data_IF_792218656212
#
_entry.id   IF_792218656212
#
_cell.length_a   1.000
_cell.length_b   1.000
_cell.length_c   1.000
_cell.angle_alpha   90.00
_cell.angle_beta   90.00
_cell.angle_gamma   90.00
#
_symmetry.space_group_name_H-M   'P 1'
#
loop_
_entity.id
_entity.type
_entity.pdbx_description
1 polymer ?
#
# COMPACT_ATOMS: atom_id res chain seq x y z
N UNK A 1 -4.00 23.36 -18.31
CA UNK A 1 -4.12 22.74 -17.20
C UNK A 1 -3.12 23.01 -15.85
N UNK A 2 -3.97 23.05 -14.50
CA UNK A 2 -2.11 23.07 -13.13
C UNK A 2 -1.89 21.76 -13.63
N UNK A 3 -0.22 21.78 -12.98
CA UNK A 3 0.28 20.62 -13.23
C UNK A 3 -0.01 19.72 -11.72
N UNK A 4 -0.87 20.23 -10.71
CA UNK A 4 -1.07 19.80 -9.61
C UNK A 4 -2.22 19.90 -9.17
N UNK A 5 -3.13 19.54 -7.96
CA UNK A 5 -3.98 19.33 -7.39
C UNK A 5 -3.89 20.75 -6.45
N UNK A 6 -5.29 21.18 -5.95
CA UNK A 6 -4.61 22.09 -4.67
C UNK A 6 -4.39 21.94 -3.46
N UNK A 7 -4.84 20.38 -3.42
CA UNK A 7 -4.24 19.54 -2.34
C UNK A 7 -3.01 19.27 -1.87
N UNK A 8 -2.63 19.39 -3.22
CA UNK A 8 -0.81 19.38 -3.56
C UNK A 8 -0.26 20.38 -3.04
N UNK A 9 -0.54 21.54 -3.66
CA UNK A 9 0.14 22.97 -3.67
C UNK A 9 0.53 23.43 -2.15
N UNK A 10 -0.89 23.24 -1.25
CA UNK A 10 -0.99 23.73 0.22
C UNK A 10 0.02 23.23 1.10
N UNK A 11 0.06 21.53 1.04
CA UNK A 11 0.58 20.86 1.16
C UNK A 11 1.94 20.72 1.03
N UNK A 12 2.42 21.15 0.21
CA UNK A 12 3.94 21.04 -0.23
C UNK A 12 4.61 22.05 -0.07
N UNK A 13 4.12 23.73 0.16
CA UNK A 13 4.44 24.65 0.36
C UNK A 13 4.41 24.55 2.47
N UNK A 14 3.50 23.85 2.85
CA UNK A 14 3.63 23.70 4.20
C UNK A 14 4.81 22.81 4.60
N UNK A 15 4.94 21.15 4.02
CA UNK A 15 5.71 20.71 4.15
C UNK A 15 7.41 20.89 3.69
N UNK A 16 7.70 21.87 2.96
CA UNK A 16 8.88 22.21 2.37
C UNK A 16 9.68 22.94 3.77
N UNK A 17 9.25 23.66 4.44
CA UNK A 17 9.93 24.18 5.49
C UNK A 17 10.14 23.51 7.20
N UNK A 18 9.01 22.13 7.04
CA UNK A 18 8.55 21.84 8.57
C UNK A 18 8.71 20.08 7.98
N UNK A 19 9.26 19.50 7.45
CA UNK A 19 9.65 18.24 7.03
C UNK A 19 9.55 16.87 8.63
N UNK A 20 10.32 17.56 9.06
CA UNK A 20 10.14 17.01 10.54
C UNK A 20 8.94 16.64 11.28
N UNK A 21 8.16 17.79 11.29
CA UNK A 21 6.77 18.17 11.77
C UNK A 21 6.03 17.48 11.37
N UNK A 22 5.51 17.28 9.70
CA UNK A 22 4.98 16.80 8.93
C UNK A 22 5.08 15.43 9.05
N UNK A 23 6.35 15.06 9.07
CA UNK A 23 6.35 13.46 9.19
C UNK A 23 5.64 12.96 10.49
N UNK A 24 5.85 13.73 11.63
CA UNK A 24 5.55 13.21 13.00
C UNK A 24 4.14 13.34 13.19
N UNK A 25 2.99 14.21 12.48
CA UNK A 25 1.85 14.82 12.22
C UNK A 25 1.59 13.59 11.21
N UNK A 26 2.21 13.15 10.17
CA UNK A 26 1.32 12.22 9.38
C UNK A 26 1.67 10.86 9.97
N UNK A 27 2.57 10.66 10.88
CA UNK A 27 2.78 9.45 11.56
C UNK A 27 1.64 9.24 12.30
N UNK A 28 1.03 9.88 13.00
CA UNK A 28 -0.37 10.27 13.62
C UNK A 28 -1.13 9.65 13.23
N UNK A 29 -1.61 10.37 11.68
CA UNK A 29 -2.93 10.39 11.03
C UNK A 29 -2.31 8.91 10.67
N UNK A 30 -1.50 8.07 10.30
CA UNK A 30 -1.44 6.80 9.70
C UNK A 30 -1.82 6.32 11.01
N UNK A 31 -1.81 5.85 12.58
CA UNK A 31 -1.90 5.43 13.40
C UNK A 31 -3.51 5.58 13.07
N UNK A 32 -3.93 6.68 13.35
CA UNK A 32 -5.39 6.53 13.68
C UNK A 32 -6.36 6.81 12.34
N UNK A 33 -5.67 6.20 11.41
CA UNK A 33 -6.30 5.74 10.38
C UNK A 33 -6.55 3.89 10.55
N UNK A 34 -5.06 3.66 10.20
CA UNK A 34 -5.22 2.50 10.89
C UNK A 34 -5.54 1.71 11.87
N UNK A 35 -5.91 2.54 12.80
CA UNK A 35 -6.36 2.25 13.98
C UNK A 35 -5.80 0.51 15.14
N UNK A 36 -4.25 1.48 15.00
CA UNK A 36 -3.12 0.40 15.56
C UNK A 36 -2.00 1.26 15.96
N UNK A 37 -0.90 1.10 16.74
CA UNK A 37 0.03 1.72 17.20
C UNK A 37 1.30 1.20 16.11
N UNK A 38 1.63 2.55 15.54
CA UNK A 38 2.99 2.18 14.44
C UNK A 38 4.66 2.72 14.91
N UNK A 39 5.49 2.02 14.45
CA UNK A 39 6.77 2.09 15.03
C UNK A 39 7.86 2.11 13.87
N UNK A 40 7.91 3.87 13.62
CA UNK A 40 8.73 4.15 12.85
C UNK A 40 10.59 4.20 13.55
N UNK A 41 11.28 3.53 12.36
CA UNK A 41 12.61 3.94 13.06
C UNK A 41 12.96 4.87 13.41
N UNK A 42 13.64 4.92 14.93
CA UNK A 42 14.02 6.13 15.79
C UNK A 42 14.86 6.95 15.61
N UNK A 43 15.78 6.62 13.96
CA UNK A 43 16.31 7.47 13.63
C UNK A 43 16.15 7.45 11.73
N UNK A 44 14.62 7.98 11.68
CA UNK A 44 13.72 7.96 10.20
C UNK A 44 14.37 9.55 10.03
N UNK A 45 15.29 9.70 8.83
CA UNK A 45 15.49 11.04 8.39
C UNK A 45 14.30 11.28 7.01
N UNK A 46 14.22 12.37 6.78
CA UNK A 46 13.52 12.94 5.60
C UNK A 46 13.93 14.09 4.79
N UNK A 47 14.62 13.65 3.52
CA UNK A 47 15.54 14.44 2.37
C UNK A 47 15.05 14.49 1.37
N UNK A 48 15.30 15.73 1.01
CA UNK A 48 14.59 16.96 -0.50
C UNK A 48 16.26 16.01 -1.46
N UNK A 49 15.92 15.31 -2.73
CA UNK A 49 15.98 15.04 -3.47
C UNK A 49 15.88 16.13 -4.87
N UNK A 50 17.06 16.94 -5.28
CA UNK A 50 16.83 17.91 -6.75
C UNK A 50 17.18 17.45 -7.61
N UNK A 51 17.57 16.04 -8.15
CA UNK A 51 18.01 15.38 -9.02
C UNK A 51 16.39 14.28 -9.04
N UNK A 52 15.52 14.18 -10.22
CA UNK A 52 14.57 13.09 -10.18
C UNK A 52 15.26 11.66 -10.47
N UNK A 53 15.09 11.34 -9.27
CA UNK A 53 15.80 9.33 -9.94
C UNK A 53 15.14 9.51 -10.74
N UNK A 54 15.17 8.64 -11.93
CA UNK A 54 14.84 7.79 -13.07
C UNK A 54 15.37 6.37 -13.09
N UNK A 55 14.14 5.65 -13.14
CA UNK A 55 14.05 4.26 -12.56
C UNK A 55 14.53 4.02 -14.24
N UNK A 56 13.29 4.69 -15.12
CA UNK A 56 13.28 4.13 -16.75
C UNK A 56 13.25 5.42 -17.50
N UNK A 57 13.63 5.81 -18.67
CA UNK A 57 13.51 6.86 -19.59
C UNK A 57 12.14 7.56 -19.38
N UNK A 58 11.29 6.62 -18.69
CA UNK A 58 9.49 7.23 -18.81
C UNK A 58 9.19 7.42 -17.30
N UNK A 59 10.06 6.54 -16.33
CA UNK A 59 9.38 6.62 -15.12
C UNK A 59 10.30 7.36 -13.92
N UNK A 60 10.02 8.52 -13.66
CA UNK A 60 10.01 9.20 -12.59
C UNK A 60 10.15 9.03 -11.09
N UNK A 61 10.56 8.46 -10.13
CA UNK A 61 10.45 8.08 -8.96
C UNK A 61 10.49 9.59 -8.05
N UNK A 62 8.74 9.48 -7.38
CA UNK A 62 8.33 10.40 -6.80
C UNK A 62 9.06 10.64 -5.12
N UNK A 63 9.60 10.07 -4.59
CA UNK A 63 9.71 9.22 -3.68
C UNK A 63 10.66 7.66 -3.15
N UNK A 64 10.84 7.37 -2.21
CA UNK A 64 11.28 6.07 -1.84
C UNK A 64 12.30 6.26 -0.39
N UNK A 65 11.74 5.25 0.40
CA UNK A 65 12.23 4.78 1.39
C UNK A 65 13.53 3.76 1.28
N UNK A 66 14.56 4.16 2.06
CA UNK A 66 15.91 3.31 2.11
C UNK A 66 15.82 2.46 3.41
N UNK A 67 15.26 1.30 3.76
CA UNK A 67 15.56 0.60 4.95
C UNK A 67 16.93 0.76 6.07
N UNK A 68 17.82 0.40 4.89
CA UNK A 68 19.55 0.61 5.30
C UNK A 68 19.82 1.74 6.26
N UNK A 69 19.72 2.85 5.66
CA UNK A 69 19.78 4.50 5.63
C UNK A 69 18.78 5.16 6.56
N UNK A 70 17.84 3.98 7.05
CA UNK A 70 16.60 4.54 7.76
C UNK A 70 15.70 5.87 6.92
N UNK A 71 16.12 6.58 5.79
CA UNK A 71 15.73 7.61 5.14
C UNK A 71 14.45 7.21 3.67
N UNK A 72 13.56 8.36 3.94
CA UNK A 72 13.09 8.84 2.67
C UNK A 72 13.44 10.06 2.24
N UNK A 73 13.95 9.32 0.84
CA UNK A 73 13.75 10.79 0.06
C UNK A 73 12.52 11.09 -0.60
N UNK A 74 12.98 12.34 -1.27
CA UNK A 74 11.27 13.11 -1.74
C UNK A 74 12.31 14.00 -2.67
N UNK A 75 11.72 13.27 -4.21
CA UNK A 75 12.23 14.34 -5.47
C UNK A 75 11.14 15.09 -5.95
N UNK A 76 12.26 16.81 -5.75
CA UNK A 76 11.53 17.61 -5.58
C UNK A 76 10.52 18.06 -6.98
N UNK A 77 9.66 18.91 -6.28
CA UNK A 77 8.46 19.30 -7.35
C UNK A 77 7.46 17.70 -7.58
N UNK A 78 8.11 16.87 -7.15
CA UNK A 78 7.24 15.83 -8.20
C UNK A 78 6.64 14.28 -7.01
N UNK A 79 6.85 15.22 -5.52
CA UNK A 79 6.40 14.39 -4.45
C UNK A 79 4.98 14.99 -4.33
N UNK A 80 4.43 14.48 -3.56
CA UNK A 80 3.03 14.93 -2.49
C UNK A 80 2.30 13.95 -1.31
N UNK A 81 1.68 14.62 -0.98
CA UNK A 81 0.86 13.67 0.68
C UNK A 81 1.10 12.33 0.35
N UNK A 82 0.93 12.30 -0.77
CA UNK A 82 0.36 10.88 -1.03
C UNK A 82 1.74 10.12 -0.80
N UNK A 83 2.81 10.69 -1.54
CA UNK A 83 4.03 10.36 -1.77
C UNK A 83 5.07 9.98 -0.37
N UNK A 84 4.51 11.02 0.31
CA UNK A 84 5.27 10.96 1.90
C UNK A 84 4.22 9.77 2.34
N UNK A 85 2.85 9.54 2.36
CA UNK A 85 2.60 8.82 3.30
C UNK A 85 2.94 7.10 2.91
N UNK A 86 2.47 7.56 1.11
CA UNK A 86 3.33 5.93 1.06
C UNK A 86 5.16 5.63 1.21
N UNK A 87 6.05 6.32 1.47
CA UNK A 87 7.54 6.23 2.16
C UNK A 87 7.42 5.92 3.19
N UNK A 88 6.25 6.86 4.32
CA UNK A 88 5.66 6.49 5.75
C UNK A 88 5.00 4.72 5.95
N UNK A 89 4.52 4.61 5.03
CA UNK A 89 3.98 2.79 5.56
C UNK A 89 4.99 2.03 4.75
N UNK A 90 5.39 2.19 4.00
CA UNK A 90 6.84 1.53 3.86
C UNK A 90 8.06 1.59 4.92
N UNK A 91 8.09 2.49 5.65
CA UNK A 91 9.09 2.80 6.96
C UNK A 91 8.56 2.09 7.86
N UNK A 92 7.15 1.79 8.51
CA UNK A 92 6.24 1.35 9.37
C UNK A 92 5.99 -0.35 8.92
N UNK A 93 6.51 -0.52 7.97
CA UNK A 93 6.09 -2.49 7.68
C UNK A 93 6.95 -2.91 7.88
N UNK A 94 6.58 -4.42 8.06
CA UNK A 94 7.63 -5.52 7.92
C UNK A 94 8.34 -6.45 7.45
N UNK A 95 7.96 -5.43 6.14
CA UNK A 95 8.44 -5.65 4.69
C UNK A 95 9.70 -5.27 4.88
N UNK A 96 9.95 -3.72 5.51
CA UNK A 96 11.36 -3.17 5.64
C UNK A 96 11.93 -3.28 6.87
N UNK A 97 11.25 -3.34 8.06
CA UNK A 97 11.78 -3.65 9.58
C UNK A 97 11.98 -4.78 10.37
N UNK A 98 11.50 -6.12 9.42
CA UNK A 98 12.29 -8.02 9.52
C UNK A 98 13.11 -8.06 8.32
N UNK A 99 14.74 -8.25 8.75
CA UNK A 99 15.56 -8.83 7.94
C UNK A 99 14.76 -9.80 6.90
N UNK A 100 14.75 -10.83 7.66
CA UNK A 100 13.58 -12.45 6.94
C UNK A 100 12.98 -11.64 5.82
N UNK A 101 12.23 -10.51 5.87
CA UNK A 101 11.33 -10.33 4.74
C UNK A 101 12.22 -9.38 3.70
N UNK A 102 13.21 -8.81 4.16
CA UNK A 102 14.02 -8.34 2.57
C UNK A 102 14.10 -9.13 1.17
N UNK A 103 13.99 -10.31 1.46
CA UNK A 103 13.97 -11.28 0.69
C UNK A 103 13.36 -11.32 0.25
N UNK A 104 11.68 -11.12 0.86
CA UNK A 104 10.36 -11.24 0.16
C UNK A 104 10.09 -10.03 -0.45
N UNK A 105 10.44 -8.71 0.09
CA UNK A 105 10.08 -6.95 -0.70
C UNK A 105 10.71 -8.08 -1.89
N UNK A 106 11.83 -7.87 -2.02
CA UNK A 106 12.63 -8.01 -3.00
C UNK A 106 12.17 -8.90 -4.89
N UNK A 107 11.65 -9.97 -3.98
CA UNK A 107 11.01 -10.81 -4.95
C UNK A 107 9.44 -11.08 -5.15
N UNK A 108 8.98 -10.16 -4.04
CA UNK A 108 7.05 -10.03 -4.79
C UNK A 108 7.18 -8.24 -4.35
N UNK A 109 7.95 -8.01 -5.20
CA UNK A 109 7.97 -5.98 -4.88
C UNK A 109 7.06 -5.25 -5.12
N UNK A 110 6.30 -5.89 -6.45
CA UNK A 110 4.84 -4.81 -6.52
C UNK A 110 3.33 -5.51 -5.85
N UNK A 111 3.55 -6.42 -5.15
CA UNK A 111 3.24 -6.85 -4.09
C UNK A 111 3.04 -6.32 -2.71
N UNK A 112 4.15 -5.84 -2.81
CA UNK A 112 4.34 -4.99 -1.36
C UNK A 112 3.89 -3.54 -1.36
N UNK A 113 4.09 -3.11 -2.80
CA UNK A 113 3.99 -1.64 -3.26
C UNK A 113 2.19 -1.41 -3.54
N UNK A 114 2.15 -2.46 -4.34
CA UNK A 114 0.30 -2.31 -4.46
C UNK A 114 -0.40 -2.51 -3.06
N UNK A 115 0.26 -3.11 -1.76
CA UNK A 115 -0.56 -2.99 -0.50
C UNK A 115 -0.02 -1.83 0.18
N UNK A 116 1.28 -0.99 0.12
CA UNK A 116 1.46 0.40 0.55
C UNK A 116 0.50 1.63 -0.27
N UNK A 117 0.73 1.01 -1.18
CA UNK A 117 -0.92 1.81 -1.77
C UNK A 117 -1.94 1.67 -1.90
N UNK A 118 -2.36 0.65 -1.86
CA UNK A 118 -3.88 0.35 -1.03
C UNK A 118 -4.30 1.06 -0.05
N UNK A 119 -2.86 0.54 1.21
CA UNK A 119 -2.99 1.75 2.46
C UNK A 119 -2.82 2.95 2.35
N UNK A 120 -2.36 3.35 1.62
CA UNK A 120 -1.83 5.23 1.36
C UNK A 120 -3.46 5.66 0.96
N UNK A 121 -4.00 4.61 -0.01
CA UNK A 121 -5.59 5.12 -0.42
C UNK A 121 -6.65 5.15 0.64
N UNK A 122 -6.50 3.97 1.84
CA UNK A 122 -7.11 4.45 3.09
C UNK A 122 -6.92 5.46 3.61
N UNK A 123 -5.95 5.85 4.05
CA UNK A 123 -5.02 7.21 4.90
C UNK A 123 -5.48 8.18 4.34
N UNK A 124 -5.77 7.96 2.77
CA UNK A 124 -5.89 9.30 2.20
C UNK A 124 -7.55 9.51 2.37
N UNK A 125 -8.68 8.56 2.10
CA UNK A 125 -10.32 8.26 2.15
C UNK A 125 -10.24 8.67 3.71
N UNK A 126 -10.06 8.26 4.68
CA UNK A 126 -10.30 8.94 6.20
C UNK A 126 -9.92 9.66 6.80
N UNK A 127 -8.72 10.31 6.08
CA UNK A 127 -8.42 11.98 6.53
C UNK A 127 -8.40 13.29 5.61
N UNK A 128 -8.11 13.00 4.21
CA UNK A 128 -8.02 13.82 3.44
C UNK A 128 -8.35 13.36 2.15
N UNK A 129 -9.89 13.61 2.40
CA UNK A 129 -10.84 12.89 1.30
C UNK A 129 -10.70 13.89 -0.49
N UNK A 130 -10.27 15.26 -0.60
CA UNK A 130 -9.70 16.10 -1.10
C UNK A 130 -8.72 15.60 -2.09
N UNK A 131 -7.43 15.08 -1.35
CA UNK A 131 -6.69 14.69 -1.90
C UNK A 131 -6.66 12.43 -2.49
N UNK A 132 -7.75 12.11 -1.82
CA UNK A 132 -8.68 10.67 -2.07
C UNK A 132 -9.02 11.08 -3.33
N UNK A 133 -10.10 11.66 -3.93
CA UNK A 133 -10.89 12.35 -5.19
C UNK A 133 -9.72 12.82 -6.00
N UNK A 134 -8.60 13.25 -5.80
CA UNK A 134 -7.49 13.45 -6.83
C UNK A 134 -6.20 12.43 -6.99
N UNK A 135 -6.41 11.53 -6.29
CA UNK A 135 -5.85 10.21 -6.03
C UNK A 135 -6.43 8.96 -7.33
N UNK A 136 -7.65 9.18 -6.84
CA UNK A 136 -8.71 8.12 -7.75
C UNK A 136 -8.90 8.65 -9.30
N UNK A 137 -8.96 9.81 -9.41
CA UNK A 137 -9.44 10.29 -10.57
C UNK A 137 -8.29 9.99 -11.91
N UNK A 138 -7.21 10.19 -11.10
CA UNK A 138 -6.19 10.62 -12.27
C UNK A 138 -5.41 11.78 -13.24
N UNK A 139 -6.61 12.68 -12.41
CA UNK A 139 -5.93 13.74 -13.26
C UNK A 139 -4.69 14.58 -13.03
N UNK A 140 -4.17 14.41 -12.28
CA UNK A 140 -2.65 14.63 -12.10
C UNK A 140 -1.74 13.98 -12.15
N UNK A 141 -1.01 13.81 -12.62
CA UNK A 141 -0.27 12.54 -12.64
C UNK A 141 0.87 12.42 -11.13
N UNK A 142 1.06 13.52 -11.11
CA UNK A 142 2.13 13.76 -9.25
C UNK A 142 1.69 13.08 -8.14
N UNK A 143 0.12 13.22 -7.93
CA UNK A 143 -0.75 12.09 -7.41
C UNK A 143 -1.95 11.23 -7.14
N UNK A 144 -1.94 10.59 -8.56
CA UNK A 144 -2.58 9.54 -9.15
C UNK A 144 -2.03 8.22 -7.99
N UNK A 145 -2.63 7.99 -8.10
CA UNK A 145 -2.87 6.24 -8.04
C UNK A 145 -1.30 5.65 -8.57
N UNK A 146 -0.68 4.75 -8.35
CA UNK A 146 0.20 3.91 -8.49
C UNK A 146 -0.16 2.17 -8.75
N UNK A 147 0.44 1.51 -9.20
CA UNK A 147 0.10 -0.06 -8.93
C UNK A 147 -1.38 -0.41 -8.76
N UNK A 148 -1.82 0.18 -9.76
CA UNK A 148 -3.27 0.18 -9.63
C UNK A 148 -3.72 -1.39 -9.98
N UNK A 149 -3.57 -1.99 -10.67
CA UNK A 149 -3.41 -3.33 -10.78
C UNK A 149 -3.32 -4.56 -9.62
N UNK A 150 -2.62 -4.49 -8.99
CA UNK A 150 -2.81 -4.54 -7.01
C UNK A 150 -3.61 -3.96 -6.18
N UNK A 151 -3.59 -2.73 -6.33
CA UNK A 151 -4.45 -1.99 -5.69
C UNK A 151 -6.18 -2.34 -5.92
N UNK A 152 -6.96 -2.84 -7.22
CA UNK A 152 -7.76 -3.44 -7.56
C UNK A 152 -7.51 -4.79 -6.88
N UNK A 153 -6.92 -5.16 -6.77
CA UNK A 153 -6.99 -6.38 -6.11
C UNK A 153 -7.26 -6.62 -4.68
N UNK A 154 -6.12 -5.81 -4.30
CA UNK A 154 -6.95 -5.29 -2.48
C UNK A 154 -7.85 -4.95 -2.32
N UNK A 155 -8.65 -3.92 -2.91
CA UNK A 155 -10.00 -3.70 -2.87
C UNK A 155 -10.82 -4.73 -2.93
N UNK A 156 -10.76 -5.13 -4.24
CA UNK A 156 -11.62 -6.53 -4.29
C UNK A 156 -11.64 -7.22 -3.35
N UNK A 157 -10.17 -7.68 -2.28
CA UNK A 157 -10.24 -8.48 -1.33
C UNK A 157 -10.85 -8.01 -0.08
N UNK A 158 -10.79 -7.31 -0.10
CA UNK A 158 -11.39 -5.79 1.22
C UNK A 158 -12.87 -6.28 1.05
N UNK A 159 -13.23 -6.12 0.29
CA UNK A 159 -14.85 -6.27 0.06
C UNK A 159 -15.24 -8.14 -0.18
N UNK A 160 -13.97 -8.54 -0.25
CA UNK A 160 -15.20 -10.26 -0.65
C UNK A 160 -14.56 -11.52 0.28
N UNK A 161 -13.14 -11.17 0.92
CA UNK A 161 -12.83 -12.06 1.93
C UNK A 161 -11.78 -11.50 2.99
N UNK A 162 -11.35 -10.62 2.47
CA UNK A 162 -10.26 -10.29 3.74
C UNK A 162 -10.44 -8.80 4.58
N UNK A 163 -10.67 -8.75 5.49
CA UNK A 163 -11.34 -7.43 6.14
C UNK A 163 -9.49 -6.80 6.21
N UNK A 164 -9.86 -5.16 5.98
CA UNK A 164 -8.83 -3.89 5.92
C UNK A 164 -8.13 -4.58 7.00
N UNK A 165 -8.42 -4.42 8.28
CA UNK A 165 -7.99 -4.80 9.23
C UNK A 165 -6.89 -5.70 9.35
N UNK A 166 -6.87 -6.74 8.63
CA UNK A 166 -6.01 -8.23 8.26
C UNK A 166 -5.13 -7.93 7.64
N UNK A 167 -4.97 -7.00 6.73
CA UNK A 167 -4.31 -6.44 5.85
C UNK A 167 -3.27 -5.81 6.26
N UNK A 168 -3.97 -4.76 7.42
CA UNK A 168 -3.00 -4.14 7.92
C UNK A 168 -2.07 -4.54 8.98
N UNK A 169 -3.05 -5.47 9.92
CA UNK A 169 -1.80 -6.50 10.60
C UNK A 169 -1.06 -6.86 9.85
N UNK A 170 -0.67 -7.92 9.01
CA UNK A 170 0.23 -8.59 7.97
C UNK A 170 1.39 -7.62 7.58
N UNK A 171 0.65 -6.24 7.69
CA UNK A 171 1.95 -5.16 6.88
C UNK A 171 2.43 -4.42 7.83
N UNK A 172 1.80 -4.32 8.93
CA UNK A 172 2.64 -3.04 10.03
C UNK A 172 3.02 -3.72 10.97
N UNK A 173 4.37 -3.02 11.17
CA UNK A 173 5.53 -3.63 12.13
C UNK A 173 4.73 -3.33 13.41
N UNK A 174 4.78 -4.38 14.60
CA UNK A 174 4.89 -4.92 15.92
C UNK A 174 5.70 -5.62 16.42
N UNK A 175 6.94 -4.71 17.25
CA UNK A 175 7.93 -5.09 18.25
C UNK A 175 7.69 -6.70 18.91
N UNK A 176 5.98 -6.76 19.07
CA UNK A 176 5.96 -7.59 19.82
C UNK A 176 5.29 -8.89 19.62
N UNK A 177 4.84 -8.93 18.37
CA UNK A 177 4.44 -9.74 17.30
C UNK A 177 5.48 -10.85 16.57
N UNK A 178 5.70 -11.65 16.53
CA UNK A 178 6.23 -12.16 15.61
C UNK A 178 5.32 -12.82 14.12
N UNK A 179 5.63 -12.18 13.34
CA UNK A 179 4.97 -11.77 12.15
C UNK A 179 4.97 -13.47 11.38
N UNK A 180 5.90 -14.29 11.61
CA UNK A 180 5.97 -15.25 10.74
C UNK A 180 4.60 -16.57 11.07
N UNK A 181 4.35 -15.83 12.46
CA UNK A 181 2.86 -16.99 13.05
C UNK A 181 1.97 -16.22 12.98
N UNK A 182 2.09 -14.30 13.36
CA UNK A 182 0.84 -13.98 12.15
C UNK A 182 0.33 -14.19 10.92
N UNK A 183 1.31 -14.24 10.11
CA UNK A 183 1.25 -14.65 8.93
C UNK A 183 0.44 -16.14 8.75
N UNK A 184 0.94 -16.98 9.29
CA UNK A 184 0.42 -18.34 9.07
C UNK A 184 -1.13 -18.80 9.68
N UNK A 185 -1.75 -17.70 10.65
CA UNK A 185 -2.55 -17.41 11.56
C UNK A 185 -3.67 -16.61 10.12
N UNK A 186 -3.56 -15.79 9.53
CA UNK A 186 -3.65 -15.31 8.45
C UNK A 186 -4.15 -16.35 7.52
N UNK A 187 -3.14 -16.92 6.59
CA UNK A 187 -3.53 -18.13 5.62
C UNK A 187 -4.65 -19.07 6.11
N UNK A 188 -4.73 -19.49 7.38
CA UNK A 188 -5.37 -20.56 7.94
C UNK A 188 -6.52 -20.11 8.33
N UNK A 189 -6.36 -18.68 8.52
CA UNK A 189 -8.09 -17.92 8.54
C UNK A 189 -8.78 -18.25 7.84
N UNK A 190 -8.32 -17.47 6.68
CA UNK A 190 -8.63 -17.28 5.21
C UNK A 190 -8.53 -18.79 4.47
N UNK A 191 -8.03 -19.96 4.59
CA UNK A 191 -8.37 -21.32 3.93
C UNK A 191 -7.14 -21.10 2.56
N UNK A 192 -5.60 -20.24 2.81
CA UNK A 192 -5.18 -19.73 1.92
C UNK A 192 -3.68 -20.68 2.22
N UNK A 193 -3.66 -21.01 0.70
CA UNK A 193 -1.93 -21.88 0.63
C UNK A 193 -0.66 -21.11 0.73
N UNK A 194 0.77 -21.23 1.38
CA UNK A 194 1.87 -20.07 1.48
C UNK A 194 2.02 -19.86 -0.26
N UNK A 195 1.84 -18.67 -0.31
CA UNK A 195 2.18 -17.43 -1.37
C UNK A 195 3.20 -16.60 -1.28
N UNK A 196 3.71 -15.74 -0.13
CA UNK A 196 4.80 -15.09 0.14
C UNK A 196 6.07 -16.21 0.84
N UNK A 197 5.59 -17.31 1.55
CA UNK A 197 7.34 -17.48 2.29
C UNK A 197 7.69 -18.35 1.38
N UNK A 198 6.91 -19.93 2.12
CA UNK A 198 7.07 -21.21 0.78
C UNK A 198 6.32 -21.44 -0.45
N UNK A 199 6.28 -20.54 -1.09
CA UNK A 199 5.65 -20.92 -1.97
C UNK A 199 5.82 -22.09 -3.13
N UNK A 200 5.32 -22.65 -3.50
CA UNK A 200 5.60 -23.96 -4.06
C UNK A 200 6.34 -23.79 -5.21
N UNK A 201 7.10 -24.88 -5.66
CA UNK A 201 8.00 -24.64 -6.48
C UNK A 201 7.35 -24.59 -7.98
N UNK A 202 6.72 -25.45 -8.24
CA UNK A 202 5.68 -25.09 -9.29
C UNK A 202 4.89 -24.12 -9.50
N UNK A 203 4.66 -23.26 -8.88
CA UNK A 203 4.34 -22.02 -8.46
C UNK A 203 4.91 -20.67 -8.27
N UNK A 204 5.84 -21.00 -8.50
CA UNK A 204 7.17 -19.59 -8.14
C UNK A 204 7.14 -18.81 -9.42
N UNK A 205 7.00 -20.16 -10.59
CA UNK A 205 7.07 -18.70 -11.89
C UNK A 205 5.58 -18.04 -12.25
N UNK A 206 4.66 -18.35 -11.27
CA UNK A 206 3.18 -17.76 -11.67
C UNK A 206 3.46 -16.32 -10.57
N UNK A 207 3.13 -15.09 -11.80
CA UNK A 207 2.74 -14.11 -10.93
C UNK A 207 2.08 -13.99 -9.58
N UNK A 208 2.49 -13.22 -8.46
CA UNK A 208 1.58 -13.53 -7.53
C UNK A 208 0.30 -12.91 -6.78
N UNK A 209 0.03 -11.69 -7.94
CA UNK A 209 -1.06 -11.48 -8.19
C UNK A 209 -2.09 -12.64 -9.09
N UNK A 210 -1.81 -13.14 -9.71
CA UNK A 210 -2.54 -14.56 -10.36
C UNK A 210 -2.90 -15.26 -9.74
N UNK A 211 -1.63 -15.76 -8.86
CA UNK A 211 -1.72 -17.19 -7.80
C UNK A 211 -2.59 -16.34 -6.70
N UNK A 212 -2.50 -15.41 -6.11
CA UNK A 212 -3.23 -15.28 -4.91
C UNK A 212 -4.76 -15.17 -5.44
N UNK A 213 -5.51 -14.36 -6.59
CA UNK A 213 -6.38 -14.19 -7.38
C UNK A 213 -7.15 -15.45 -7.41
N UNK A 214 -6.20 -16.90 -7.99
CA UNK A 214 -6.37 -18.16 -7.65
C UNK A 214 -6.73 -18.29 -6.45
N UNK A 215 -6.14 -18.14 -5.58
CA UNK A 215 -6.66 -19.24 -4.04
C UNK A 215 -7.81 -18.55 -3.98
N UNK A 216 -7.66 -16.99 -3.91
CA UNK A 216 -9.05 -16.50 -3.58
C UNK A 216 -10.34 -16.61 -4.22
N UNK A 217 -10.19 -16.92 -5.58
CA UNK A 217 -11.64 -17.54 -6.61
C UNK A 217 -12.24 -19.21 -5.77
N UNK A 218 -10.81 -19.92 -5.74
CA UNK A 218 -10.82 -20.98 -5.05
C UNK A 218 -12.04 -21.07 -3.14
N UNK A 219 -11.10 -20.21 -2.99
CA UNK A 219 -11.77 -20.25 -1.84
C UNK A 219 -13.50 -19.19 -1.69
N UNK A 220 -13.76 -18.48 -2.52
CA UNK A 220 -14.66 -17.96 -2.37
C UNK A 220 -15.58 -18.73 -2.65
N UNK A 221 -15.55 -19.84 -4.11
CA UNK A 221 -16.16 -20.65 -4.89
C UNK A 221 -16.49 -21.64 -3.38
N UNK A 222 -15.77 -22.33 -2.76
CA UNK A 222 -15.63 -23.51 -2.06
C UNK A 222 -16.74 -22.97 -0.78
N UNK A 223 -16.35 -21.60 -0.15
CA UNK A 223 -17.18 -21.16 0.76
C UNK A 223 -18.66 -20.68 0.76
N UNK A 224 -18.61 -19.99 -0.38
CA UNK A 224 -20.10 -19.10 -0.51
C UNK A 224 -20.37 -19.22 -2.02
N UNK A 225 -20.25 -19.73 -3.04
CA UNK A 225 -20.33 -20.23 -3.99
C UNK A 225 -20.15 -19.11 -5.18
N UNK A 226 -20.80 -19.34 -6.61
CA UNK A 226 -20.14 -18.98 -7.38
C UNK A 226 -20.52 -17.23 -7.78
N UNK A 227 -21.65 -17.09 -7.15
CA UNK A 227 -22.44 -15.36 -7.27
C UNK A 227 -21.13 -14.01 -6.80
N UNK A 228 -20.49 -15.41 -5.83
CA UNK A 228 -19.36 -14.26 -4.82
C UNK A 228 -18.01 -14.35 -5.84
N UNK A 229 -18.02 -15.09 -6.70
CA UNK A 229 -16.76 -15.02 -7.59
C UNK A 229 -16.75 -14.00 -8.45
N UNK A 230 -17.73 -14.35 -9.15
CA UNK A 230 -18.97 -13.22 -10.37
C UNK A 230 -18.50 -11.59 -9.63
N UNK A 231 -18.64 -11.14 -8.55
CA UNK A 231 -18.99 -10.59 -7.41
C UNK A 231 -17.44 -9.72 -7.22
N UNK A 232 -16.56 -10.66 -7.15
CA UNK A 232 -15.01 -10.44 -7.10
C UNK A 232 -14.24 -10.20 -8.07
N UNK A 233 -14.80 -10.96 -9.77
CA UNK A 233 -14.42 -10.63 -10.62
C UNK A 233 -14.58 -9.24 -11.43
N UNK A 234 -15.94 -8.64 -11.04
CA UNK A 234 -16.81 -7.32 -11.44
C UNK A 234 -16.16 -6.40 -10.48
N UNK A 235 -15.84 -6.54 -9.70
CA UNK A 235 -14.37 -5.30 -8.97
C UNK A 235 -13.58 -5.53 -9.28
N UNK A 236 -12.70 -6.84 -9.30
CA UNK A 236 -11.43 -6.65 -9.93
C UNK A 236 -10.99 -6.24 -11.32
N UNK A 237 -12.20 -6.14 -12.30
CA UNK A 237 -11.75 -6.08 -13.89
C UNK A 237 -12.76 -4.69 -14.40
N UNK A 238 -13.66 -4.94 -13.24
CA UNK A 238 -15.11 -3.80 -14.30
C UNK A 238 -15.42 -2.46 -13.89
N UNK A 239 -15.30 -2.74 -12.43
CA UNK A 239 -15.97 -1.70 -11.68
C UNK A 239 -15.29 -0.71 -11.53
N UNK A 240 -15.67 0.29 -12.12
CA UNK A 240 -15.25 2.15 -11.68
C UNK A 240 -14.01 1.74 -9.76
N UNK A 241 -13.23 2.37 -9.96
CA UNK A 241 -12.21 2.46 -9.07
C UNK A 241 -12.74 3.22 -8.01
N UNK A 242 -13.71 4.10 -7.80
CA UNK A 242 -14.56 4.75 -6.88
C UNK A 242 -15.38 3.59 -6.62
N UNK A 243 -15.86 2.83 -6.80
CA UNK A 243 -16.49 1.69 -6.27
C UNK A 243 -15.60 1.03 -5.64
N UNK A 244 -14.70 0.39 -6.48
CA UNK A 244 -13.39 -0.80 -5.75
C UNK A 244 -12.97 -0.23 -4.42
N UNK A 245 -12.30 0.93 -4.85
CA UNK A 245 -11.66 1.64 -3.12
C UNK A 245 -12.37 2.87 -2.30
N UNK A 246 -14.15 2.34 -2.56
CA UNK A 246 -14.88 2.53 -1.69
C UNK A 246 -14.75 1.71 0.32
N UNK A 247 -13.43 2.36 0.63
CA UNK A 247 -13.05 2.20 1.87
C UNK A 247 -14.20 1.89 3.23
N UNK A 248 -15.69 2.91 2.57
CA UNK A 248 -16.71 2.54 4.29
C UNK A 248 -17.60 1.08 3.54
N UNK A 249 -17.15 1.05 2.38
CA UNK A 249 -18.18 -0.68 2.11
C UNK A 249 -17.13 -1.98 1.73
N UNK A 250 -15.68 -1.46 2.69
CA UNK A 250 -15.36 -2.98 2.88
C UNK A 250 -15.41 -3.40 4.23
N UNK A 251 -14.71 -4.64 4.64
CA UNK A 251 -14.92 -5.58 5.32
C UNK A 251 -13.68 -4.86 6.51
#
# INVERSE_FOLDING_TARGET
MGFAPQCYYSFYLYALNNLDEVRDELIKVIENSLGLRVYPPEELRIVLVSVPIRRSPTAIVRGGYDPITKTIFLSDRTWCRKTFIHELLHAVSYFSRVPELFGVFNREYEFVEGLTEFLTGYVLYSRYSNCYAEWISKRYLVCSISYERYVRLFGALAHMLIPISDLIKLFVYDPNIDWFDEYNRFLNRYGLEDFLINKPKKKRKIPLETLLEDMVVKVLREKVGEEKVEQFRELRYEAPLDVVLDYSNMM
#
